data_IF_539311864344
#
_entry.id   IF_539311864344
#
_cell.length_a   1.000
_cell.length_b   1.000
_cell.length_c   1.000
_cell.angle_alpha   90.00
_cell.angle_beta   90.00
_cell.angle_gamma   90.00
#
_symmetry.space_group_name_H-M   'P 1'
#
loop_
_entity.id
_entity.type
_entity.pdbx_description
1 polymer ?
#
# COMPACT_ATOMS: atom_id res chain seq x y z
N UNK A 1 -5.96 -22.39 -38.49
CA UNK A 1 -6.60 -22.81 -40.23
C UNK A 1 -5.43 -22.22 -41.13
N UNK A 2 -4.84 -23.14 -41.61
CA UNK A 2 -3.64 -22.57 -42.67
C UNK A 2 -2.40 -23.30 -42.11
N UNK A 3 -1.97 -24.56 -41.26
CA UNK A 3 -1.34 -25.14 -41.35
C UNK A 3 -1.39 -26.58 -41.59
N UNK A 4 -0.73 -26.79 -42.53
CA UNK A 4 -0.80 -28.60 -42.90
C UNK A 4 -0.77 -29.67 -41.55
N UNK A 5 -2.44 -30.11 -41.68
CA UNK A 5 -2.84 -31.07 -40.15
C UNK A 5 -3.27 -30.22 -39.35
N UNK A 6 -3.71 -28.68 -39.27
CA UNK A 6 -4.61 -28.18 -38.32
C UNK A 6 -5.96 -28.12 -39.24
N UNK A 7 -7.04 -27.70 -38.03
CA UNK A 7 -7.25 -28.02 -37.30
C UNK A 7 -7.09 -29.32 -36.83
N UNK A 8 -6.78 -29.73 -35.36
CA UNK A 8 -6.93 -31.23 -35.03
C UNK A 8 -8.66 -31.67 -34.46
N UNK A 9 -9.24 -30.53 -34.61
CA UNK A 9 -10.59 -30.51 -34.12
C UNK A 9 -11.84 -30.35 -34.97
N UNK A 10 -12.83 -31.27 -35.00
CA UNK A 10 -13.83 -31.30 -35.92
C UNK A 10 -14.90 -29.90 -35.44
N UNK A 11 -14.86 -29.81 -34.03
CA UNK A 11 -16.03 -28.94 -33.65
C UNK A 11 -15.88 -29.14 -32.41
N UNK A 12 -16.40 -27.47 -31.74
CA UNK A 12 -15.95 -27.01 -30.77
C UNK A 12 -17.26 -26.76 -30.36
N UNK A 13 -17.85 -26.88 -28.72
CA UNK A 13 -19.14 -26.39 -28.72
C UNK A 13 -18.83 -25.29 -27.01
N UNK A 14 -19.14 -24.01 -27.19
CA UNK A 14 -18.81 -23.66 -26.04
C UNK A 14 -20.52 -23.30 -25.82
N UNK A 15 -20.20 -24.24 -23.93
CA UNK A 15 -21.67 -24.34 -23.54
C UNK A 15 -21.38 -23.13 -22.07
N UNK A 16 -22.11 -21.63 -21.98
CA UNK A 16 -22.49 -20.79 -21.09
C UNK A 16 -22.97 -21.59 -19.93
N UNK A 17 -21.80 -22.01 -18.94
CA UNK A 17 -22.37 -22.25 -17.64
C UNK A 17 -22.31 -21.03 -16.60
N UNK A 18 -23.15 -20.52 -16.00
CA UNK A 18 -23.36 -19.16 -15.15
C UNK A 18 -22.62 -19.28 -13.59
N UNK A 19 -23.53 -20.85 -13.51
CA UNK A 19 -22.83 -21.07 -11.90
C UNK A 19 -21.43 -21.89 -11.82
N UNK A 20 -20.85 -21.64 -10.56
CA UNK A 20 -19.43 -22.33 -10.98
C UNK A 20 -19.31 -23.67 -10.42
N UNK A 21 -20.61 -24.06 -9.05
CA UNK A 21 -20.77 -25.51 -9.31
C UNK A 21 -21.19 -26.53 -10.14
N UNK A 22 -22.07 -26.20 -10.53
CA UNK A 22 -22.72 -26.51 -11.91
C UNK A 22 -21.69 -26.88 -12.88
N UNK A 23 -20.26 -25.90 -13.30
CA UNK A 23 -19.40 -26.02 -13.87
C UNK A 23 -18.52 -27.50 -13.27
N UNK A 24 -18.10 -27.28 -12.43
CA UNK A 24 -17.41 -28.55 -11.57
C UNK A 24 -17.99 -30.02 -11.75
N UNK A 25 -19.42 -29.93 -11.50
CA UNK A 25 -20.33 -30.84 -11.20
C UNK A 25 -20.20 -31.34 -12.71
N UNK A 26 -20.72 -30.57 -13.99
CA UNK A 26 -20.00 -31.26 -15.01
C UNK A 26 -19.18 -31.70 -15.95
N UNK A 27 -17.84 -30.80 -15.55
CA UNK A 27 -16.76 -31.25 -15.69
C UNK A 27 -16.20 -32.89 -14.90
N UNK A 28 -16.40 -33.15 -13.71
CA UNK A 28 -16.27 -34.56 -12.91
C UNK A 28 -17.30 -35.13 -13.56
N UNK A 29 -18.03 -35.23 -14.43
CA UNK A 29 -18.82 -35.97 -14.72
C UNK A 29 -19.08 -36.30 -16.22
N UNK A 30 -18.33 -35.31 -16.67
CA UNK A 30 -17.61 -35.85 -18.40
C UNK A 30 -18.56 -35.19 -19.48
N UNK A 31 -19.34 -34.27 -18.89
CA UNK A 31 -20.18 -33.62 -19.54
C UNK A 31 -19.65 -31.97 -20.64
N UNK A 32 -18.86 -31.85 -19.41
CA UNK A 32 -17.87 -30.78 -20.25
C UNK A 32 -16.21 -31.29 -20.03
N UNK A 33 -15.56 -31.13 -21.51
CA UNK A 33 -13.98 -31.86 -21.30
C UNK A 33 -13.26 -31.06 -21.16
N UNK A 34 -13.51 -29.58 -20.88
CA UNK A 34 -12.69 -28.63 -20.36
C UNK A 34 -13.30 -27.33 -19.52
N UNK A 35 -12.65 -26.52 -18.50
CA UNK A 35 -13.56 -25.33 -17.74
C UNK A 35 -12.16 -24.42 -17.10
N UNK A 36 -12.89 -22.87 -17.99
CA UNK A 36 -12.23 -21.22 -17.77
C UNK A 36 -12.29 -20.92 -16.25
N UNK A 37 -11.38 -20.29 -15.58
CA UNK A 37 -11.99 -19.92 -14.19
C UNK A 37 -12.35 -21.14 -12.70
N UNK A 38 -11.33 -21.50 -12.83
CA UNK A 38 -11.08 -22.93 -11.69
C UNK A 38 -11.31 -21.97 -10.16
N UNK A 39 -11.57 -21.74 -9.57
CA UNK A 39 -11.96 -21.47 -7.96
C UNK A 39 -10.71 -21.94 -7.34
N UNK A 40 -9.93 -20.99 -6.69
CA UNK A 40 -8.72 -21.33 -5.74
C UNK A 40 -8.85 -22.43 -5.01
N UNK A 41 -9.95 -22.56 -4.53
CA UNK A 41 -9.86 -23.50 -3.49
C UNK A 41 -10.16 -24.87 -3.87
N UNK A 42 -10.80 -25.32 -5.15
CA UNK A 42 -10.88 -26.38 -5.96
C UNK A 42 -9.97 -27.05 -6.83
N UNK A 43 -8.78 -26.00 -6.80
CA UNK A 43 -7.76 -26.28 -7.76
C UNK A 43 -7.03 -27.24 -7.15
N UNK A 44 -6.87 -27.77 -6.07
CA UNK A 44 -5.78 -28.79 -5.21
C UNK A 44 -6.25 -29.56 -5.32
N UNK A 45 -7.88 -30.03 -5.01
CA UNK A 45 -8.68 -31.42 -5.22
C UNK A 45 -8.72 -31.76 -6.69
N UNK A 46 -8.29 -30.67 -7.55
CA UNK A 46 -8.63 -31.06 -8.98
C UNK A 46 -7.22 -31.95 -9.36
N UNK A 47 -6.23 -31.04 -9.29
CA UNK A 47 -5.00 -32.06 -9.19
C UNK A 47 -4.72 -32.98 -8.66
N UNK A 48 -5.08 -33.63 -8.38
CA UNK A 48 -5.49 -34.89 -7.46
C UNK A 48 -6.46 -35.67 -8.04
N UNK A 49 -7.11 -35.66 -8.71
CA UNK A 49 -8.39 -36.25 -9.36
C UNK A 49 -7.18 -36.76 -10.69
N UNK A 50 -7.73 -38.50 -10.87
CA UNK A 50 -6.85 -39.46 -11.89
C UNK A 50 -7.53 -38.84 -13.12
N UNK A 51 -6.88 -38.36 -14.05
CA UNK A 51 -7.49 -37.83 -15.82
C UNK A 51 -7.44 -36.10 -15.59
N UNK A 52 -7.38 -35.52 -14.83
CA UNK A 52 -7.62 -33.73 -14.73
C UNK A 52 -5.84 -33.46 -14.80
N UNK A 53 -6.21 -32.01 -15.69
CA UNK A 53 -5.16 -31.56 -16.06
C UNK A 53 -5.18 -29.89 -15.77
N UNK A 54 -4.96 -29.60 -14.83
CA UNK A 54 -5.23 -28.33 -13.91
C UNK A 54 -3.77 -27.22 -14.58
N UNK A 55 -4.28 -26.48 -15.37
CA UNK A 55 -3.10 -25.71 -16.13
C UNK A 55 -2.88 -24.86 -15.81
N UNK A 56 -1.66 -23.85 -15.23
CA UNK A 56 -1.33 -22.61 -14.83
C UNK A 56 -1.67 -21.85 -16.06
N UNK A 57 -2.45 -21.07 -16.44
CA UNK A 57 -2.31 -20.10 -17.20
C UNK A 57 -1.21 -19.16 -17.03
N UNK A 58 -0.77 -18.79 -18.03
CA UNK A 58 0.85 -17.54 -17.75
C UNK A 58 -0.19 -16.57 -17.44
N UNK A 59 0.37 -15.41 -16.91
CA UNK A 59 -0.08 -14.15 -16.43
C UNK A 59 -0.38 -13.29 -17.04
N UNK A 60 -0.67 -13.92 -19.10
CA UNK A 60 -1.11 -13.10 -19.99
C UNK A 60 -2.40 -13.78 -20.48
N UNK A 61 -2.85 -12.00 -21.31
CA UNK A 61 -4.75 -12.22 -21.47
C UNK A 61 -5.47 -11.75 -20.68
N UNK A 62 -5.57 -11.22 -19.26
CA UNK A 62 -6.82 -10.75 -18.65
C UNK A 62 -5.65 -10.00 -17.35
N UNK A 63 -5.80 -8.46 -17.72
CA UNK A 63 -6.05 -8.01 -15.61
C UNK A 63 -7.33 -8.24 -15.44
N UNK A 64 -7.02 -8.62 -13.55
CA UNK A 64 -8.33 -8.37 -13.10
C UNK A 64 -8.37 -6.82 -12.80
N UNK A 65 -8.66 -6.12 -13.76
CA UNK A 65 -9.65 -4.30 -13.11
C UNK A 65 -10.67 -4.54 -12.11
N UNK A 66 -10.29 -3.88 -11.24
CA UNK A 66 -11.22 -3.68 -10.47
C UNK A 66 -11.69 -2.41 -10.68
N UNK A 67 -12.79 -1.91 -11.63
CA UNK A 67 -13.12 -1.28 -12.11
C UNK A 67 -14.02 -0.20 -11.59
N UNK A 68 -13.81 0.68 -11.31
CA UNK A 68 -14.46 1.80 -10.36
C UNK A 68 -15.84 2.64 -11.58
N UNK A 69 -16.53 3.10 -11.24
CA UNK A 69 -17.76 4.22 -11.88
C UNK A 69 -17.20 5.37 -11.37
N UNK A 70 -16.01 6.71 -12.01
CA UNK A 70 -15.83 7.90 -12.06
C UNK A 70 -16.42 8.47 -11.86
N UNK A 71 -17.84 8.56 -12.34
CA UNK A 71 -18.74 9.14 -12.39
C UNK A 71 -20.01 9.19 -11.46
N UNK A 72 -20.42 8.42 -10.52
CA UNK A 72 -21.36 8.09 -9.38
C UNK A 72 -20.24 8.35 -8.07
N UNK A 73 -21.06 8.53 -7.36
CA UNK A 73 -20.44 8.97 -5.77
C UNK A 73 -20.58 7.21 -5.01
N UNK A 74 -19.45 6.74 -4.05
CA UNK A 74 -18.32 7.73 -3.80
C UNK A 74 -17.47 7.91 -4.90
N UNK A 75 -16.70 7.02 -5.61
CA UNK A 75 -16.21 7.26 -6.61
C UNK A 75 -15.83 8.27 -7.64
N UNK A 76 -16.72 9.54 -7.68
CA UNK A 76 -16.49 10.29 -8.18
C UNK A 76 -15.52 11.19 -7.32
N UNK A 77 -15.13 11.49 -6.01
CA UNK A 77 -14.37 11.69 -5.23
C UNK A 77 -13.00 11.17 -5.63
N UNK A 78 -11.95 11.88 -5.92
CA UNK A 78 -10.72 11.48 -6.42
C UNK A 78 -10.04 10.36 -5.11
N UNK A 79 -10.23 11.51 -3.76
CA UNK A 79 -9.56 11.20 -2.70
C UNK A 79 -10.15 9.43 -2.03
N UNK A 80 -11.26 9.43 -2.30
CA UNK A 80 -12.19 8.00 -2.13
C UNK A 80 -11.48 7.08 -3.15
N UNK A 81 -11.03 7.16 -4.59
CA UNK A 81 -10.49 6.16 -5.05
C UNK A 81 -9.38 6.11 -4.92
N UNK A 82 -8.40 6.88 -4.39
CA UNK A 82 -6.90 6.85 -3.82
C UNK A 82 -6.84 6.24 -2.19
N UNK A 83 -8.11 6.14 -1.70
CA UNK A 83 -8.07 6.00 0.14
C UNK A 83 -8.02 4.10 -0.22
N UNK A 84 -8.96 3.99 -1.54
CA UNK A 84 -9.46 2.27 -1.57
C UNK A 84 -7.83 1.40 -2.56
N UNK A 85 -6.66 2.30 -3.14
CA UNK A 85 -6.06 2.07 -3.58
C UNK A 85 -4.44 1.89 -2.87
N UNK A 86 -4.68 2.88 -1.98
CA UNK A 86 -3.60 3.18 -0.88
C UNK A 86 -3.75 2.35 0.40
N UNK A 87 -5.04 2.52 0.67
CA UNK A 87 -5.32 1.23 1.95
C UNK A 87 -3.75 1.90 2.98
N UNK A 88 -3.93 2.66 3.65
CA UNK A 88 -2.28 3.03 4.45
C UNK A 88 -3.61 2.84 5.88
N UNK A 89 -2.68 1.98 6.77
CA UNK A 89 -3.36 2.15 8.00
C UNK A 89 -3.32 3.15 9.02
N UNK A 90 -3.65 4.77 8.41
CA UNK A 90 -3.96 5.82 9.59
C UNK A 90 -4.25 5.22 11.34
N UNK A 91 -4.27 4.39 11.85
CA UNK A 91 -4.44 4.13 13.33
C UNK A 91 -3.22 3.48 13.51
N UNK A 92 -2.27 2.79 12.56
CA UNK A 92 -1.29 2.26 12.76
C UNK A 92 -0.12 3.43 12.60
N UNK A 93 -0.22 4.04 11.47
CA UNK A 93 0.93 4.96 11.74
C UNK A 93 0.73 6.11 13.33
N UNK A 94 -0.56 6.51 13.68
CA UNK A 94 -0.72 7.21 14.47
C UNK A 94 -0.56 7.00 15.80
N UNK A 95 -0.66 5.21 16.15
CA UNK A 95 -0.21 4.74 17.20
C UNK A 95 1.43 4.76 17.49
N UNK A 96 1.90 4.55 16.30
CA UNK A 96 3.76 4.73 16.30
C UNK A 96 4.23 5.81 16.63
N UNK A 97 3.38 6.80 15.99
CA UNK A 97 4.05 8.04 16.33
C UNK A 97 3.39 8.56 17.75
N UNK A 98 2.33 8.44 18.71
CA UNK A 98 2.01 8.10 19.73
C UNK A 98 2.88 7.66 20.75
N UNK A 99 3.17 6.33 20.57
CA UNK A 99 4.52 5.63 20.91
C UNK A 99 5.77 6.30 21.30
N UNK A 100 6.28 7.18 20.45
CA UNK A 100 7.70 7.69 19.93
C UNK A 100 7.71 8.99 20.64
N UNK A 101 6.16 9.87 20.70
CA UNK A 101 5.94 10.78 21.34
C UNK A 101 5.41 10.81 22.44
N UNK A 102 5.83 9.61 23.37
CA UNK A 102 5.65 9.20 25.12
C UNK A 102 6.47 10.34 25.73
N UNK A 103 5.41 11.00 26.39
CA UNK A 103 6.10 12.12 27.39
C UNK A 103 6.80 13.24 26.71
N UNK A 104 6.54 13.50 25.29
CA UNK A 104 6.93 14.44 25.10
C UNK A 104 6.08 15.97 24.88
N UNK A 105 6.30 16.83 24.19
CA UNK A 105 5.44 18.03 23.97
C UNK A 105 5.00 18.05 22.85
N UNK A 106 4.40 16.91 22.13
CA UNK A 106 4.06 16.62 20.75
C UNK A 106 2.65 16.45 20.81
N UNK A 107 1.60 17.49 20.77
CA UNK A 107 -0.03 17.22 20.55
C UNK A 107 -0.81 16.68 19.83
N UNK A 108 -1.63 16.38 19.77
CA UNK A 108 -2.19 14.70 19.53
C UNK A 108 -2.98 15.91 17.61
N UNK A 109 -2.78 17.04 17.87
CA UNK A 109 -3.07 17.99 16.24
C UNK A 109 -1.86 17.86 15.30
N UNK A 110 -0.43 18.16 16.27
CA UNK A 110 0.98 18.11 15.27
C UNK A 110 0.73 16.55 14.95
N UNK A 111 0.27 16.04 15.25
CA UNK A 111 0.33 14.25 14.82
C UNK A 111 -0.35 13.91 13.64
N UNK A 112 -1.50 14.83 13.81
CA UNK A 112 -2.40 14.75 12.39
C UNK A 112 -1.75 14.93 11.68
N UNK A 113 -1.56 16.46 11.51
CA UNK A 113 -0.51 17.37 10.74
C UNK A 113 0.54 16.84 10.56
N UNK A 114 1.34 15.53 10.84
CA UNK A 114 2.33 15.07 10.50
C UNK A 114 1.75 13.84 9.76
N UNK A 115 0.73 13.03 10.05
CA UNK A 115 0.41 12.25 8.88
C UNK A 115 -0.34 12.56 7.58
N UNK A 116 -0.87 13.94 7.54
CA UNK A 116 -1.66 14.71 6.68
C UNK A 116 -0.48 14.85 5.28
N UNK A 117 0.77 15.90 5.99
CA UNK A 117 1.49 16.00 5.30
C UNK A 117 2.38 14.33 4.46
N UNK A 118 2.59 13.54 5.24
CA UNK A 118 3.04 12.22 4.67
C UNK A 118 2.38 12.15 4.00
N UNK A 119 0.84 11.87 3.97
CA UNK A 119 -0.11 11.19 2.94
C UNK A 119 -0.37 12.49 1.90
N UNK A 120 0.16 13.32 1.92
CA UNK A 120 0.20 14.75 0.81
C UNK A 120 1.47 13.83 -0.17
N UNK A 121 2.61 13.87 0.33
CA UNK A 121 3.69 13.69 -0.13
C UNK A 121 3.74 11.81 -0.81
N UNK A 122 3.13 11.14 -0.35
CA UNK A 122 2.92 9.93 -0.88
C UNK A 122 1.96 10.24 -2.13
N UNK A 123 0.63 10.93 -2.15
CA UNK A 123 0.15 11.24 -3.09
C UNK A 123 0.84 12.25 -4.13
N UNK A 124 1.96 12.65 -4.29
CA UNK A 124 2.38 13.33 -5.18
C UNK A 124 3.64 12.66 -5.88
N UNK A 125 3.96 11.47 -4.98
CA UNK A 125 5.42 10.54 -5.60
C UNK A 125 4.82 9.11 -5.95
N UNK A 126 3.71 8.75 -5.68
CA UNK A 126 3.53 7.07 -5.84
C UNK A 126 2.12 6.98 -6.66
N UNK A 127 1.68 6.13 -7.20
CA UNK A 127 0.64 5.88 -8.20
C UNK A 127 -0.16 4.44 -8.03
N UNK A 128 0.38 3.81 -6.92
CA UNK A 128 0.47 1.94 -6.70
C UNK A 128 0.58 1.93 -5.13
N UNK A 129 1.91 0.74 -5.24
CA UNK A 129 2.24 0.68 -3.90
C UNK A 129 3.18 1.36 -3.36
N UNK A 130 3.41 1.72 -2.68
CA UNK A 130 3.73 2.52 -1.78
C UNK A 130 4.52 2.23 -0.47
N UNK A 131 6.07 1.50 -1.18
CA UNK A 131 6.98 0.78 0.03
C UNK A 131 6.87 1.52 1.35
N UNK A 132 6.67 0.45 2.92
CA UNK A 132 7.07 0.71 4.07
C UNK A 132 8.00 1.55 4.76
N UNK A 133 9.52 1.85 4.00
CA UNK A 133 10.44 2.84 4.15
C UNK A 133 9.92 3.66 3.76
N UNK A 134 9.90 3.94 2.63
CA UNK A 134 9.35 5.04 1.96
C UNK A 134 8.20 6.24 3.11
N UNK A 135 7.26 5.23 3.57
CA UNK A 135 6.63 5.78 4.84
C UNK A 135 7.03 6.09 5.77
N UNK A 136 7.81 5.60 6.28
CA UNK A 136 8.93 5.76 7.76
C UNK A 136 9.69 7.13 7.36
N UNK A 137 10.30 7.29 6.66
CA UNK A 137 11.45 7.79 6.28
C UNK A 137 10.43 9.64 5.83
N UNK A 138 9.67 9.60 5.36
CA UNK A 138 8.59 10.72 5.28
C UNK A 138 8.10 11.22 6.64
N UNK A 139 7.03 10.13 7.24
CA UNK A 139 6.94 10.33 8.79
C UNK A 139 8.35 11.07 10.08
N UNK A 140 9.34 10.28 9.51
CA UNK A 140 10.17 10.67 10.23
C UNK A 140 10.55 12.23 9.67
N UNK A 141 10.97 12.25 8.74
CA UNK A 141 11.15 13.75 8.37
C UNK A 141 10.46 14.60 8.75
N UNK A 142 9.17 14.32 8.57
CA UNK A 142 8.06 15.84 9.03
C UNK A 142 8.48 15.51 11.37
N UNK A 143 8.39 14.11 11.24
CA UNK A 143 8.25 14.30 12.99
C UNK A 143 10.06 14.94 13.55
N UNK A 144 10.68 14.85 13.17
CA UNK A 144 12.48 15.25 12.99
C UNK A 144 11.99 16.85 13.26
N UNK A 145 11.62 17.48 12.61
CA UNK A 145 10.88 18.85 12.36
C UNK A 145 10.33 19.69 13.62
N UNK A 146 9.48 18.39 14.27
CA UNK A 146 8.40 18.87 15.26
C UNK A 146 9.42 18.33 16.82
N UNK A 147 9.57 17.63 16.72
CA UNK A 147 10.59 16.57 18.15
C UNK A 147 11.32 16.08 17.61
N UNK A 148 12.98 16.16 17.79
CA UNK A 148 14.18 15.70 17.32
C UNK A 148 14.33 14.10 18.17
N UNK A 149 13.64 14.29 19.41
CA UNK A 149 13.62 12.93 20.19
C UNK A 149 12.57 12.03 20.25
N UNK A 150 11.85 12.54 19.79
CA UNK A 150 10.71 11.38 19.16
C UNK A 150 11.01 10.98 18.20
N UNK A 151 11.44 11.50 16.81
CA UNK A 151 12.25 11.10 15.63
C UNK A 151 13.00 9.91 16.14
N UNK A 152 13.94 10.21 16.90
CA UNK A 152 15.23 8.74 17.20
C UNK A 152 14.12 7.86 17.84
N UNK A 153 13.46 7.75 18.43
CA UNK A 153 12.33 6.41 19.05
C UNK A 153 11.51 6.15 17.65
N UNK A 154 11.24 7.12 17.25
CA UNK A 154 10.28 6.16 16.17
C UNK A 154 11.15 5.57 15.00
N UNK A 155 12.36 6.28 14.18
CA UNK A 155 13.34 6.05 13.55
C UNK A 155 14.01 4.41 14.63
N UNK A 156 14.41 4.45 15.56
CA UNK A 156 14.31 2.50 16.22
C UNK A 156 13.24 1.71 16.04
N UNK A 157 12.46 1.98 15.61
CA UNK A 157 11.24 1.14 15.12
C UNK A 157 11.30 0.80 13.55
N UNK A 158 11.21 1.87 12.63
CA UNK A 158 10.98 1.69 11.56
C UNK A 158 12.24 1.63 10.61
N UNK A 159 13.16 2.08 11.16
CA UNK A 159 14.65 1.96 10.58
C UNK A 159 15.49 0.48 11.80
N UNK A 160 15.98 -0.48 10.60
CA UNK A 160 16.56 -1.33 11.28
C UNK A 160 18.72 -1.30 11.45
N UNK A 161 18.56 -0.29 12.33
CA UNK A 161 19.29 -0.02 12.50
C UNK A 161 20.32 -1.55 13.03
N UNK A 162 21.44 -1.54 12.57
CA UNK A 162 22.00 -3.06 12.17
C UNK A 162 23.04 -2.77 14.43
N UNK A 163 23.51 -2.07 14.41
CA UNK A 163 24.17 -1.83 15.72
C UNK A 163 23.70 -0.07 16.11
N UNK A 164 24.38 -0.16 17.99
CA UNK A 164 24.43 0.64 18.71
C UNK A 164 24.99 1.97 17.53
N UNK A 165 26.22 1.83 16.85
CA UNK A 165 26.94 2.91 16.31
C UNK A 165 26.35 4.00 15.52
N UNK A 166 25.11 2.90 14.48
CA UNK A 166 24.49 3.59 13.71
C UNK A 166 23.59 4.44 13.79
N UNK A 167 22.92 4.28 15.49
CA UNK A 167 21.69 4.84 16.04
C UNK A 167 22.86 6.39 16.63
N UNK A 168 23.91 5.92 16.91
CA UNK A 168 24.75 7.24 17.34
C UNK A 168 25.12 8.56 16.30
N UNK A 169 25.58 8.02 15.23
CA UNK A 169 25.48 8.88 14.31
C UNK A 169 24.56 9.52 13.27
N UNK A 170 23.60 9.52 13.51
CA UNK A 170 21.97 9.76 13.11
C UNK A 170 21.97 10.65 14.06
N UNK A 171 22.01 10.54 15.50
CA UNK A 171 21.63 11.23 16.46
C UNK A 171 22.75 12.08 16.63
N UNK A 172 23.91 11.88 16.23
CA UNK A 172 24.90 13.06 16.72
C UNK A 172 24.63 13.92 14.86
N UNK A 173 24.27 13.61 13.77
CA UNK A 173 24.03 14.00 12.77
C UNK A 173 22.25 15.18 13.07
N UNK A 174 21.72 14.96 13.99
CA UNK A 174 20.36 15.51 14.16
C UNK A 174 20.68 16.62 15.55
N UNK A 175 21.94 16.20 16.46
CA UNK A 175 22.33 17.41 16.99
C UNK A 175 22.89 18.51 16.74
N UNK A 176 23.60 18.35 15.60
CA UNK A 176 23.99 19.25 14.74
C UNK A 176 23.36 19.90 13.72
N UNK A 177 21.95 19.72 13.48
CA UNK A 177 21.43 20.40 12.23
C UNK A 177 20.70 21.45 13.07
N UNK A 178 19.95 22.48 12.28
CA UNK A 178 18.99 23.10 12.95
C UNK A 178 17.89 22.87 12.97
N UNK A 179 16.90 23.29 13.76
CA UNK A 179 15.31 23.41 13.71
C UNK A 179 14.75 24.38 13.12
N UNK A 180 14.32 24.06 11.82
CA UNK A 180 13.22 25.20 11.14
C UNK A 180 11.85 25.21 12.19
N UNK A 181 11.83 26.10 13.22
CA UNK A 181 10.81 26.23 13.97
C UNK A 181 9.52 26.80 13.20
N UNK A 182 8.52 26.25 13.29
CA UNK A 182 7.05 26.84 12.43
C UNK A 182 6.30 27.62 13.80
N UNK A 183 6.90 28.93 13.29
CA UNK A 183 6.53 30.18 13.92
C UNK A 183 6.64 30.48 15.80
N UNK A 184 7.56 30.57 15.81
CA UNK A 184 7.05 32.45 16.70
C UNK A 184 8.19 33.40 16.12
N UNK A 185 7.04 34.13 15.29
CA UNK A 185 7.96 35.44 15.10
C UNK A 185 8.27 36.40 16.04
N UNK A 186 9.38 37.14 15.70
CA UNK A 186 10.09 37.68 16.73
C UNK A 186 9.12 39.14 17.51
N UNK A 187 8.79 38.46 18.74
CA UNK A 187 7.81 39.62 19.22
C UNK A 187 8.12 40.42 20.37
N UNK A 188 9.62 40.52 20.23
CA UNK A 188 10.44 41.44 21.01
C UNK A 188 11.95 42.13 20.23
N UNK A 189 11.64 43.11 18.65
CA UNK A 189 12.06 44.10 18.39
C UNK A 189 12.30 45.14 19.84
N UNK A 190 13.16 45.32 20.94
CA UNK A 190 13.10 45.97 21.38
C UNK A 190 13.94 47.32 20.36
N UNK A 191 12.72 48.25 20.10
CA UNK A 191 13.44 49.63 19.78
C UNK A 191 13.94 50.05 21.40
N UNK A 192 15.41 50.17 20.57
CA UNK A 192 16.06 51.46 22.23
C UNK A 192 15.72 52.87 21.68
N UNK A 193 15.21 53.57 22.40
CA UNK A 193 15.26 54.96 22.28
C UNK A 193 16.59 55.43 21.98
N UNK A 194 15.81 56.79 20.74
CA UNK A 194 17.21 57.69 20.56
C UNK A 194 17.77 58.58 21.54
N UNK A 195 19.26 58.68 21.49
CA UNK A 195 19.66 59.50 22.97
C UNK A 195 19.57 61.21 22.39
#
# INVERSE_FOLDING_TARGET
YGREGEPKLDKIVIKPLPDEQSRLVNLKAGSIDALMNVPLIEKEGLEQEPGMIVGQVAPGFGFWAFIMNVNASPFDDVKVRQAMNYAIDRQKIIEGLRKACYKRPVGDDQLRRILELTEDAIFANYEKEVPSQYIGDRVGEHLRGVDKVAYIRFASVYRRFQDVGELIEEAEEIRDAPMDSPGQGDLFTEEKPPA
#
